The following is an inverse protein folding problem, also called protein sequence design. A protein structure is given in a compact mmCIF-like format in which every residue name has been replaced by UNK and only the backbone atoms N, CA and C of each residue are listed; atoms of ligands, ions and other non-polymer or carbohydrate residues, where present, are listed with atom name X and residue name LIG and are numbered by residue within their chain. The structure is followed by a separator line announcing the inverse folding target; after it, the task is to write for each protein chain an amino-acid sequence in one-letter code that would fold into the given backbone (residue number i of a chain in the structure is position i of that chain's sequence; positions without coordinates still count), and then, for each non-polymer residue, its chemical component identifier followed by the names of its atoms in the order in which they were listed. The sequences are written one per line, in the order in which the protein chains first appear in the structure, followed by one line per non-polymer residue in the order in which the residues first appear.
data_IF_068682434039
#
_entry.id   IF_068682434039
#
_cell.length_a   1.000
_cell.length_b   1.000
_cell.length_c   1.000
_cell.angle_alpha   90.00
_cell.angle_beta   90.00
_cell.angle_gamma   90.00
#
_symmetry.space_group_name_H-M   'P 1'
#
loop_
_entity.id
_entity.type
_entity.pdbx_description
1 polymer ?
#
# COMPACT_ATOMS: atom_id res chain seq x y z
N UNK A 1 -11.83 -19.67 9.70
CA UNK A 1 -10.66 -18.88 9.21
C UNK A 1 -10.26 -18.12 10.42
N UNK A 2 -11.42 -17.64 11.10
CA UNK A 2 -11.60 -16.64 11.91
C UNK A 2 -10.31 -17.24 13.33
N UNK A 3 -10.81 -18.49 13.65
CA UNK A 3 -9.97 -19.08 15.12
C UNK A 3 -8.49 -19.39 14.64
N UNK A 4 -8.09 -19.95 13.22
CA UNK A 4 -7.04 -20.27 12.78
C UNK A 4 -5.81 -18.56 13.25
N UNK A 5 -6.61 -16.94 12.56
CA UNK A 5 -6.18 -15.50 12.65
C UNK A 5 -5.91 -15.77 14.13
N UNK A 6 -7.24 -15.78 15.53
CA UNK A 6 -6.79 -15.69 16.61
C UNK A 6 -5.69 -16.54 17.24
N UNK A 7 -5.73 -17.89 17.17
CA UNK A 7 -4.63 -18.19 17.42
C UNK A 7 -3.11 -18.00 17.33
N UNK A 8 -3.16 -17.41 15.60
CA UNK A 8 -1.76 -17.19 15.30
C UNK A 8 -1.32 -15.83 16.14
N UNK A 9 -2.50 -15.04 16.29
CA UNK A 9 -2.20 -13.77 17.18
C UNK A 9 -1.49 -13.77 18.44
N UNK A 10 -2.29 -15.05 19.13
CA UNK A 10 -1.51 -15.54 20.86
C UNK A 10 0.03 -16.29 20.45
N UNK A 11 -0.50 -17.19 19.68
CA UNK A 11 1.05 -18.23 19.82
C UNK A 11 2.53 -17.35 19.21
N UNK A 12 2.45 -16.68 18.14
CA UNK A 12 3.11 -16.39 17.01
C UNK A 12 3.79 -14.74 17.62
N UNK A 13 2.93 -14.19 18.48
CA UNK A 13 2.84 -12.57 18.91
C UNK A 13 2.48 -12.37 20.10
N UNK A 14 1.22 -12.45 20.81
CA UNK A 14 1.00 -12.53 22.07
C UNK A 14 2.36 -13.28 23.50
N UNK A 15 1.81 -14.70 23.22
CA UNK A 15 3.21 -15.41 23.72
C UNK A 15 4.69 -14.71 24.01
N UNK A 16 4.77 -14.87 22.32
CA UNK A 16 6.36 -14.80 21.93
C UNK A 16 6.78 -13.94 22.04
N UNK A 17 6.56 -12.64 21.62
CA UNK A 17 7.25 -11.85 21.75
C UNK A 17 7.71 -11.32 23.08
N UNK A 18 6.75 -11.40 24.25
CA UNK A 18 7.32 -10.71 25.53
C UNK A 18 8.50 -11.46 25.98
N UNK A 19 8.96 -12.90 25.60
CA UNK A 19 9.93 -13.67 25.79
C UNK A 19 10.90 -13.30 25.03
N UNK A 20 10.65 -12.18 24.34
CA UNK A 20 12.16 -11.94 23.77
C UNK A 20 12.91 -10.64 23.90
N UNK A 21 12.39 -10.02 25.11
CA UNK A 21 12.15 -8.81 25.36
C UNK A 21 14.41 -8.99 25.81
N UNK A 22 14.64 -7.54 25.41
CA UNK A 22 16.50 -7.57 26.40
C UNK A 22 15.99 -6.15 26.58
N UNK A 23 16.55 -5.87 28.12
CA UNK A 23 16.43 -4.30 28.74
C UNK A 23 14.86 -3.48 28.27
N UNK A 24 14.23 -3.86 28.33
CA UNK A 24 12.44 -3.33 27.65
C UNK A 24 12.32 -3.24 26.28
N UNK A 25 13.60 -3.37 25.77
CA UNK A 25 13.30 -3.55 24.16
C UNK A 25 13.02 -4.99 23.41
N UNK A 26 12.28 -5.27 21.95
CA UNK A 26 12.93 -6.27 21.15
C UNK A 26 13.59 -6.44 20.52
N UNK A 27 14.55 -6.66 19.60
CA UNK A 27 15.81 -6.55 18.95
C UNK A 27 15.31 -7.39 17.67
N UNK A 28 15.57 -7.13 16.37
CA UNK A 28 15.43 -7.93 15.18
C UNK A 28 16.60 -8.27 14.63
N UNK A 29 16.60 -8.65 13.99
CA UNK A 29 18.19 -9.32 13.12
C UNK A 29 16.98 -8.98 11.41
N UNK A 30 17.90 -7.92 10.63
CA UNK A 30 17.52 -7.98 9.22
C UNK A 30 18.71 -8.46 8.33
N UNK A 31 18.23 -8.81 7.76
CA UNK A 31 19.12 -9.61 6.53
C UNK A 31 18.83 -8.88 5.08
N UNK A 32 19.71 -8.02 4.73
CA UNK A 32 19.42 -7.59 3.43
C UNK A 32 20.05 -8.02 2.18
N UNK A 33 20.31 -9.21 1.90
CA UNK A 33 20.65 -9.74 1.00
C UNK A 33 19.57 -11.01 0.54
N UNK A 34 18.27 -10.86 0.12
CA UNK A 34 17.17 -11.50 -0.52
C UNK A 34 17.33 -11.67 -2.28
N UNK A 35 16.69 -12.64 -2.70
CA UNK A 35 16.33 -12.72 -4.01
C UNK A 35 15.99 -11.63 -4.67
N UNK A 36 14.91 -10.94 -4.38
CA UNK A 36 13.79 -9.41 -4.82
C UNK A 36 14.73 -8.59 -4.40
N UNK A 37 16.09 -8.62 -3.60
CA UNK A 37 16.39 -7.69 -3.24
C UNK A 37 15.97 -7.19 -1.62
N UNK A 38 14.44 -6.97 -1.24
CA UNK A 38 14.31 -7.17 -0.02
C UNK A 38 14.63 -7.48 1.26
N UNK A 39 14.71 -6.56 2.16
CA UNK A 39 15.26 -6.94 3.61
C UNK A 39 13.98 -7.89 4.15
N UNK A 40 14.37 -8.82 4.93
CA UNK A 40 13.71 -9.17 5.95
C UNK A 40 13.98 -9.43 7.21
N UNK A 41 12.87 -9.56 8.15
CA UNK A 41 13.16 -9.69 9.55
C UNK A 41 13.38 -10.96 9.88
N UNK A 42 13.94 -11.65 10.60
CA UNK A 42 14.04 -12.73 11.66
C UNK A 42 14.38 -12.64 13.56
N UNK A 43 13.67 -13.42 14.09
CA UNK A 43 14.31 -13.04 15.32
C UNK A 43 14.30 -12.05 16.55
N UNK A 44 12.86 -11.56 16.74
CA UNK A 44 11.56 -12.10 16.04
C UNK A 44 11.51 -11.27 14.28
N UNK A 45 10.24 -11.86 13.75
CA UNK A 45 10.05 -11.20 12.70
C UNK A 45 9.01 -10.09 12.91
N UNK A 46 9.49 -8.44 12.81
CA UNK A 46 8.84 -7.46 12.89
C UNK A 46 8.13 -7.37 11.73
N UNK A 47 8.82 -7.28 10.78
CA UNK A 47 8.03 -7.29 9.50
C UNK A 47 6.33 -7.32 9.22
N UNK A 48 6.30 -8.87 10.12
CA UNK A 48 4.84 -9.42 9.88
C UNK A 48 3.89 -9.08 10.89
N UNK A 49 4.16 -7.89 11.92
CA UNK A 49 3.30 -7.65 12.82
C UNK A 49 1.52 -7.36 11.95
N UNK A 50 1.14 -8.24 12.67
CA UNK A 50 -0.70 -7.89 12.33
C UNK A 50 -1.09 -6.62 12.02
N UNK A 51 -1.82 -6.37 10.73
CA UNK A 51 -2.55 -4.63 10.54
C UNK A 51 -3.73 -4.80 10.80
N UNK A 52 -4.03 -5.93 10.47
CA UNK A 52 -5.50 -5.88 10.65
C UNK A 52 -6.14 -6.02 12.13
N UNK A 53 -5.53 -5.50 12.86
CA UNK A 53 -5.66 -5.43 14.30
C UNK A 53 -4.80 -4.71 15.07
N UNK A 54 -4.99 -3.92 15.80
CA UNK A 54 -3.90 -2.90 16.58
C UNK A 54 -3.48 -3.06 18.08
N UNK A 55 -4.50 -4.29 17.93
CA UNK A 55 -3.66 -5.48 19.36
C UNK A 55 -2.41 -5.30 19.52
N UNK A 56 -1.93 -6.08 18.89
CA UNK A 56 -0.36 -6.50 19.40
C UNK A 56 0.79 -5.28 18.69
N UNK A 57 0.31 -4.22 18.09
CA UNK A 57 0.71 -3.16 17.23
C UNK A 57 0.96 -1.99 18.84
N UNK A 58 -0.43 -1.77 19.35
CA UNK A 58 0.00 -1.28 20.46
C UNK A 58 0.42 -1.16 21.37
N UNK A 59 1.28 -2.54 21.74
CA UNK A 59 2.18 -3.18 22.18
C UNK A 59 4.00 -2.55 22.36
N UNK A 60 4.17 -2.30 20.80
CA UNK A 60 5.21 -0.80 20.85
C UNK A 60 4.93 0.33 21.25
N UNK A 61 5.97 0.70 21.96
CA UNK A 61 5.80 1.84 22.43
C UNK A 61 7.01 2.67 21.70
N UNK A 62 6.82 4.27 21.73
CA UNK A 62 7.89 5.09 22.22
C UNK A 62 8.58 5.35 23.62
N UNK A 63 9.96 5.56 23.48
CA UNK A 63 10.40 6.13 25.32
C UNK A 63 9.46 7.48 25.52
N UNK A 64 9.98 7.55 26.75
CA UNK A 64 9.64 8.88 27.45
C UNK A 64 10.05 10.11 26.41
N UNK A 65 9.55 11.31 26.62
CA UNK A 65 10.49 12.24 24.98
C UNK A 65 10.32 11.83 24.03
N UNK A 66 9.86 10.68 23.34
CA UNK A 66 9.79 10.34 21.79
C UNK A 66 8.81 9.95 21.82
N UNK A 67 8.50 10.15 19.84
CA UNK A 67 7.46 9.59 19.51
C UNK A 67 7.78 8.34 18.60
N UNK A 68 6.87 7.91 17.70
CA UNK A 68 7.06 6.91 16.60
C UNK A 68 6.32 7.78 15.47
N UNK A 69 7.32 7.77 14.55
CA UNK A 69 6.81 8.27 12.79
C UNK A 69 6.78 7.07 12.18
N UNK A 70 6.18 7.33 11.09
CA UNK A 70 5.69 6.29 10.10
C UNK A 70 6.12 6.75 9.07
N UNK A 71 6.85 6.48 7.89
CA UNK A 71 6.66 6.95 6.68
C UNK A 71 6.65 5.66 5.91
N UNK A 72 5.12 6.08 5.02
CA UNK A 72 4.95 5.03 4.08
C UNK A 72 5.01 5.66 2.61
N UNK A 73 5.45 4.96 1.80
CA UNK A 73 5.19 5.14 0.24
C UNK A 73 3.57 4.86 -0.45
N UNK A 74 3.19 5.56 -0.37
CA UNK A 74 1.87 5.55 -1.50
C UNK A 74 1.87 4.96 -2.74
N UNK A 75 1.68 3.67 -2.90
CA UNK A 75 1.46 2.90 -4.10
C UNK A 75 3.05 2.62 -4.86
N UNK A 76 3.78 2.43 -4.01
CA UNK A 76 5.08 2.74 -4.60
C UNK A 76 5.42 1.55 -5.89
N UNK A 77 5.06 0.75 -5.57
CA UNK A 77 4.94 -0.56 -6.47
C UNK A 77 4.33 -0.50 -8.10
N UNK A 78 2.66 0.50 -7.79
CA UNK A 78 2.38 0.98 -9.10
C UNK A 78 3.00 2.05 -9.61
N UNK A 79 3.65 2.71 -8.77
CA UNK A 79 4.47 4.42 -9.61
C UNK A 79 5.73 3.33 -9.98
N UNK A 80 6.14 2.87 -9.54
CA UNK A 80 7.26 1.78 -10.79
C UNK A 80 7.13 1.19 -11.69
N UNK A 81 5.84 0.10 -11.30
CA UNK A 81 5.57 0.12 -12.59
C UNK A 81 4.70 1.21 -13.98
N UNK A 82 4.15 2.26 -13.66
CA UNK A 82 3.71 3.11 -14.25
C UNK A 82 5.19 3.41 -15.07
N UNK A 83 6.58 3.66 -14.24
CA UNK A 83 7.82 4.10 -14.77
C UNK A 83 8.36 3.27 -15.89
N UNK A 84 8.40 1.97 -15.55
CA UNK A 84 9.17 0.83 -16.15
C UNK A 84 8.00 0.78 -17.18
N UNK A 85 6.71 0.25 -17.18
CA UNK A 85 6.55 0.41 -18.36
C UNK A 85 5.75 1.45 -19.59
N UNK A 86 5.31 2.84 -19.12
CA UNK A 86 5.73 4.04 -20.19
C UNK A 86 3.97 3.90 -20.62
N UNK A 87 3.39 3.49 -18.93
CA UNK A 87 1.90 3.88 -20.11
C UNK A 87 1.69 5.28 -19.22
N UNK A 88 1.05 5.56 -20.49
CA UNK A 88 0.44 6.83 -20.34
C UNK A 88 -0.50 7.06 -19.57
N UNK A 89 -1.74 6.25 -19.44
CA UNK A 89 -2.80 6.77 -18.66
C UNK A 89 -2.40 6.27 -16.89
N UNK A 90 -2.05 5.25 -16.89
CA UNK A 90 -0.97 4.90 -15.48
C UNK A 90 0.08 6.36 -15.19
N UNK A 91 0.98 7.13 -15.92
CA UNK A 91 1.93 7.71 -15.51
C UNK A 91 0.17 9.10 -14.93
N UNK A 92 0.08 9.29 -15.98
CA UNK A 92 -1.03 10.29 -15.94
C UNK A 92 -1.49 10.60 -14.77
N UNK A 93 -2.46 9.39 -14.29
CA UNK A 93 -3.43 8.82 -13.02
C UNK A 93 -2.22 9.74 -11.73
N UNK A 94 -1.05 9.11 -11.37
CA UNK A 94 -0.09 9.41 -10.16
C UNK A 94 0.59 10.83 -10.69
N UNK A 95 0.60 11.49 -11.85
CA UNK A 95 0.81 12.80 -11.90
C UNK A 95 -0.53 13.84 -11.23
N UNK A 96 -1.60 13.54 -11.30
CA UNK A 96 -2.45 14.36 -11.35
C UNK A 96 -3.17 13.86 -9.86
N UNK A 97 -2.58 12.81 -9.01
CA UNK A 97 -2.82 12.80 -7.46
C UNK A 97 -3.75 11.45 -7.64
N UNK A 98 -4.22 11.26 -8.70
CA UNK A 98 -5.11 10.41 -8.89
C UNK A 98 -4.85 8.55 -7.87
N UNK A 99 -6.01 8.19 -8.16
CA UNK A 99 -6.29 6.63 -7.88
C UNK A 99 -6.30 5.64 -8.73
N UNK A 100 -5.33 5.19 -8.69
CA UNK A 100 -4.98 3.65 -10.19
C UNK A 100 -6.26 2.22 -9.73
N UNK A 101 -6.29 2.38 -8.42
CA UNK A 101 -7.36 1.62 -7.86
C UNK A 101 -8.52 1.45 -8.20
N UNK A 102 -8.63 2.76 -8.30
CA UNK A 102 -10.34 3.46 -8.13
C UNK A 102 -10.65 3.56 -10.15
N UNK A 103 -9.70 3.67 -10.65
CA UNK A 103 -9.43 3.89 -12.30
C UNK A 103 -9.60 2.48 -12.66
N UNK A 104 -8.81 1.76 -12.53
CA UNK A 104 -8.96 0.31 -12.48
C UNK A 104 -10.90 -0.33 -12.54
N UNK A 105 -11.32 -0.11 -11.15
CA UNK A 105 -12.44 -0.44 -10.35
C UNK A 105 -13.37 -0.45 -11.45
N UNK A 106 -13.68 1.22 -11.76
CA UNK A 106 -14.27 1.93 -12.90
C UNK A 106 -14.48 0.83 -14.28
N UNK A 107 -13.61 0.59 -14.91
CA UNK A 107 -12.98 -0.12 -16.46
C UNK A 107 -13.99 -1.53 -15.81
N UNK A 108 -13.83 -2.18 -14.62
CA UNK A 108 -13.58 -3.50 -14.41
C UNK A 108 -15.44 -3.14 -14.21
N UNK A 109 -15.89 -2.35 -13.48
CA UNK A 109 -17.43 -2.24 -13.12
C UNK A 109 -17.88 -2.20 -14.53
N UNK A 110 -17.82 -1.05 -15.34
CA UNK A 110 -18.83 -0.08 -16.80
C UNK A 110 -18.88 -1.77 -17.60
N UNK A 111 -17.91 -2.56 -17.41
CA UNK A 111 -17.47 -3.73 -18.12
C UNK A 111 -18.10 -4.84 -17.79
N UNK A 112 -18.25 -5.47 -16.53
CA UNK A 112 -19.50 -6.02 -15.93
C UNK A 112 -20.81 -5.79 -15.79
N UNK A 113 -21.38 -4.28 -15.63
CA UNK A 113 -22.60 -3.71 -15.09
C UNK A 113 -22.53 -2.39 -16.45
N UNK A 114 -22.90 -3.28 -17.60
CA UNK A 114 -22.96 -2.30 -18.85
C UNK A 114 -24.45 -1.34 -18.15
N UNK A 115 -25.58 -1.46 -18.09
CA UNK A 115 -26.40 -0.96 -17.65
C UNK A 115 -26.44 0.10 -16.41
N UNK A 116 -25.19 -0.11 -15.63
CA UNK A 116 -24.83 1.10 -14.39
C UNK A 116 -23.71 1.82 -14.82
N UNK A 117 -23.74 2.06 -16.12
CA UNK A 117 -21.92 2.52 -15.80
C UNK A 117 -21.64 4.11 -14.84
N UNK A 118 -20.57 4.17 -14.83
CA UNK A 118 -20.21 5.18 -13.83
C UNK A 118 -18.90 5.80 -14.46
N UNK A 119 -18.87 6.98 -13.99
CA UNK A 119 -17.41 7.43 -13.96
C UNK A 119 -16.49 7.88 -13.21
N UNK A 120 -15.10 7.84 -13.29
CA UNK A 120 -14.39 8.57 -11.94
C UNK A 120 -14.49 9.34 -10.81
N UNK A 121 -15.13 10.31 -11.01
CA UNK A 121 -15.60 11.29 -10.26
C UNK A 121 -17.06 10.61 -9.15
N UNK A 122 -18.21 10.29 -10.10
CA UNK A 122 -19.44 9.61 -9.06
C UNK A 122 -18.95 8.65 -8.51
N UNK A 123 -18.06 7.56 -8.92
CA UNK A 123 -17.21 6.73 -8.43
C UNK A 123 -16.92 6.84 -7.12
N UNK A 124 -15.94 7.81 -7.15
CA UNK A 124 -14.94 8.88 -5.65
C UNK A 124 -15.40 8.94 -4.95
N UNK A 125 -16.96 9.95 -5.55
CA UNK A 125 -17.87 10.43 -4.47
C UNK A 125 -18.75 9.51 -3.76
N UNK A 126 -19.43 8.71 -4.17
CA UNK A 126 -20.20 7.84 -3.56
C UNK A 126 -19.34 7.28 -2.61
N UNK A 127 -18.37 6.75 -2.93
CA UNK A 127 -17.49 5.87 -2.03
C UNK A 127 -17.76 7.07 -0.64
N UNK A 128 -16.93 8.40 -0.77
CA UNK A 128 -17.23 8.80 0.02
C UNK A 128 -18.00 9.36 0.89
N UNK A 129 -19.23 9.34 0.31
CA UNK A 129 -20.47 9.19 0.46
C UNK A 129 -20.86 8.05 1.86
N UNK A 130 -20.20 6.95 1.10
CA UNK A 130 -20.86 5.50 1.84
C UNK A 130 -19.43 5.40 3.23
N UNK A 131 -18.18 5.94 2.95
CA UNK A 131 -17.82 6.20 4.28
C UNK A 131 -18.30 7.36 5.43
N UNK A 132 -18.60 7.71 5.15
CA UNK A 132 -19.46 9.21 5.96
C UNK A 132 -20.08 8.12 6.72
N UNK A 133 -21.13 7.82 6.12
CA UNK A 133 -22.47 7.19 6.93
C UNK A 133 -21.69 5.80 7.56
N UNK A 134 -20.67 4.97 7.77
CA UNK A 134 -20.89 3.91 8.50
C UNK A 134 -20.24 3.74 8.95
N UNK A 135 -20.44 2.61 10.30
CA UNK A 135 -20.09 2.11 11.40
C UNK A 135 -18.66 1.95 11.10
N UNK A 136 -18.00 1.47 12.35
CA UNK A 136 -16.68 0.53 12.65
C UNK A 136 -16.30 -0.38 12.03
N UNK A 137 -17.44 -1.60 11.49
CA UNK A 137 -17.18 -2.85 11.13
C UNK A 137 -17.74 -2.72 9.74
N UNK A 138 -18.03 -1.59 9.16
CA UNK A 138 -18.00 -1.05 7.48
C UNK A 138 -19.06 -1.46 6.90
N UNK A 139 -20.56 -1.44 8.03
CA UNK A 139 -21.84 -1.24 7.34
C UNK A 139 -22.36 -0.17 7.21
N UNK A 140 -24.02 0.79 6.99
CA UNK A 140 -24.24 1.53 6.82
C UNK A 140 -24.61 1.80 8.55
N UNK A 141 -24.39 2.66 8.98
CA UNK A 141 -25.54 3.47 10.21
C UNK A 141 -26.39 3.69 9.81
N UNK A 142 -27.48 3.48 10.68
CA UNK A 142 -29.00 4.32 9.66
C UNK A 142 -29.02 5.51 10.78
N UNK A 143 -28.23 4.84 11.72
CA UNK A 143 -28.49 6.20 12.70
C UNK A 143 -27.85 7.63 12.66
N UNK A 144 -26.65 7.37 11.55
CA UNK A 144 -26.05 8.79 10.93
C UNK A 144 -26.80 8.97 9.76
N UNK A 145 -28.16 8.59 9.90
CA UNK A 145 -28.92 9.76 8.44
C UNK A 145 -30.07 10.78 8.82
N UNK A 146 -29.42 11.45 10.70
CA UNK A 146 -30.13 11.96 11.09
C UNK A 146 -30.02 13.90 10.84
N UNK A 147 -30.84 14.69 10.97
CA UNK A 147 -30.66 16.22 10.46
C UNK A 147 -29.09 16.57 11.02
N UNK A 148 -28.26 16.41 12.11
CA UNK A 148 -27.18 16.99 12.33
C UNK A 148 -25.68 16.30 11.59
N UNK A 149 -26.27 15.07 11.27
CA UNK A 149 -25.45 14.15 10.39
C UNK A 149 -25.10 14.78 8.94
N UNK A 150 -26.11 14.86 8.46
CA UNK A 150 -26.77 15.93 7.26
C UNK A 150 -26.11 16.86 6.47
N UNK A 151 -26.21 17.82 7.93
CA UNK A 151 -26.38 19.06 7.66
C UNK A 151 -24.36 19.07 7.65
N UNK A 152 -24.29 18.11 8.07
CA UNK A 152 -22.71 18.34 8.62
C UNK A 152 -21.70 17.75 6.98
N UNK A 153 -22.86 16.79 6.62
CA UNK A 153 -21.94 16.32 5.65
C UNK A 153 -22.11 17.11 4.32
N UNK A 154 -23.67 17.68 4.16
CA UNK A 154 -23.81 18.61 3.14
C UNK A 154 -22.80 20.11 2.99
N UNK A 155 -22.51 20.54 4.55
CA UNK A 155 -21.16 21.59 4.77
C UNK A 155 -19.84 21.46 4.11
N UNK A 156 -19.52 19.94 4.13
CA UNK A 156 -18.56 19.24 3.64
C UNK A 156 -18.71 18.77 2.05
N UNK A 157 -19.39 18.96 1.69
CA UNK A 157 -19.40 18.77 0.39
C UNK A 157 -19.46 17.29 -0.19
N UNK A 158 -19.51 16.90 0.91
CA UNK A 158 -19.48 14.99 0.55
C UNK A 158 -20.92 14.52 0.18
N UNK A 159 -22.29 15.16 0.53
CA UNK A 159 -23.40 14.91 -0.30
C UNK A 159 -24.16 15.92 -0.85
N UNK A 160 -25.06 15.71 -2.13
CA UNK A 160 -25.77 17.20 -2.89
C UNK A 160 -26.89 17.17 -2.68
N UNK A 161 -27.66 16.24 -1.81
CA UNK A 161 -28.91 16.19 -1.17
C UNK A 161 -29.42 16.33 0.37
N UNK A 162 -30.05 16.76 0.71
CA UNK A 162 -30.86 15.75 2.13
C UNK A 162 -31.43 15.14 1.90
N UNK A 163 -31.96 14.57 0.80
CA UNK A 163 -33.18 13.39 0.76
C UNK A 163 -32.48 11.97 1.17
N UNK A 164 -33.12 11.45 1.94
CA UNK A 164 -32.80 9.89 2.97
C UNK A 164 -32.66 9.48 2.14
N UNK A 165 -33.90 9.14 1.17
CA UNK A 165 -34.03 7.65 0.37
C UNK A 165 -33.08 7.98 -1.03
N UNK A 166 -32.66 9.10 -1.64
CA UNK A 166 -31.92 8.92 -2.46
C UNK A 166 -30.50 9.17 -1.63
N UNK A 167 -29.67 9.34 -0.56
CA UNK A 167 -29.08 8.91 0.05
C UNK A 167 -28.36 7.75 0.83
N UNK A 168 -29.45 7.17 0.92
CA UNK A 168 -29.46 5.53 1.62
C UNK A 168 -28.82 4.98 0.14
N UNK A 169 -29.36 5.11 -0.87
CA UNK A 169 -29.30 4.41 -2.38
C UNK A 169 -27.57 4.46 -2.72
N UNK A 170 -27.23 5.80 -2.59
CA UNK A 170 -25.93 6.60 -3.06
C UNK A 170 -25.00 5.31 -2.31
N UNK A 171 -24.85 5.84 -0.77
CA UNK A 171 -24.01 4.98 0.06
C UNK A 171 -24.21 3.36 0.09
N UNK A 172 -25.38 2.89 -0.58
CA UNK A 172 -25.92 1.53 -0.96
C UNK A 172 -24.46 1.05 -1.77
N UNK A 173 -24.91 1.85 -2.89
CA UNK A 173 -23.54 1.97 -4.30
C UNK A 173 -22.65 2.58 -4.04
N UNK A 174 -22.23 3.28 -3.18
CA UNK A 174 -20.57 3.54 -2.50
C UNK A 174 -20.00 2.41 -1.99
N UNK A 175 -21.21 1.23 -1.33
CA UNK A 175 -20.41 0.42 -0.63
C UNK A 175 -20.00 -0.60 -1.52
N UNK A 176 -20.80 -1.18 -2.67
CA UNK A 176 -20.57 -1.38 -3.91
C UNK A 176 -19.21 -0.69 -4.45
N UNK A 177 -18.74 -0.03 -4.38
CA UNK A 177 -17.65 0.79 -5.40
C UNK A 177 -16.77 0.47 -4.53
N UNK A 178 -16.76 0.65 -2.85
CA UNK A 178 -15.45 0.20 -2.01
C UNK A 178 -14.78 -1.22 -2.28
N UNK A 179 -16.15 -1.78 -2.56
CA UNK A 179 -15.69 -3.26 -2.28
C UNK A 179 -15.22 -3.44 -4.14
N UNK A 180 -15.90 -3.22 -5.08
CA UNK A 180 -15.00 -2.85 -6.27
C UNK A 180 -13.42 -2.70 -6.34
N UNK A 181 -13.25 -1.40 -6.01
CA UNK A 181 -12.09 -0.52 -5.61
C UNK A 181 -11.11 -1.91 -4.88
N UNK A 182 -11.63 -2.52 -4.00
CA UNK A 182 -10.95 -3.59 -2.89
C UNK A 182 -10.32 -4.91 -3.90
N UNK A 183 -11.39 -5.14 -4.70
CA UNK A 183 -11.20 -6.30 -5.72
C UNK A 183 -10.19 -5.44 -6.86
N UNK A 184 -10.33 -4.20 -7.41
CA UNK A 184 -9.51 -3.86 -8.41
C UNK A 184 -7.87 -3.59 -7.38
N UNK A 185 -7.44 -3.19 -6.66
CA UNK A 185 -6.48 -3.14 -5.68
C UNK A 185 -6.05 -4.45 -6.18
N UNK A 186 -6.62 -5.55 -5.62
CA UNK A 186 -6.42 -7.16 -5.88
C UNK A 186 -5.51 -7.75 -7.27
N UNK A 187 -6.55 -7.10 -7.64
CA UNK A 187 -6.26 -7.19 -9.73
C UNK A 187 -5.01 -6.61 -9.96
N UNK A 188 -4.38 -5.30 -9.55
CA UNK A 188 -3.80 -4.02 -9.98
C UNK A 188 -2.28 -5.18 -9.21
N UNK A 189 -2.37 -5.74 -7.81
CA UNK A 189 -0.80 -6.25 -7.64
C UNK A 189 -1.17 -7.83 -8.29
N UNK A 190 -2.08 -8.89 -8.51
CA UNK A 190 -2.33 -9.95 -8.73
C UNK A 190 -1.28 -10.03 -10.25
N UNK A 191 -1.84 -9.20 -11.41
CA UNK A 191 -1.08 -8.68 -12.26
C UNK A 191 0.46 -8.25 -12.78
N UNK A 192 0.37 -7.49 -11.75
CA UNK A 192 1.66 -6.92 -11.69
C UNK A 192 3.05 -8.50 -11.67
N UNK A 193 2.13 -9.26 -10.85
CA UNK A 193 3.16 -10.39 -10.27
C UNK A 193 2.82 -11.88 -11.37
N UNK A 194 2.13 -11.39 -12.27
CA UNK A 194 1.51 -12.45 -13.57
C UNK A 194 0.88 -14.01 -12.80
N UNK A 195 -0.31 -13.41 -12.07
CA UNK A 195 -0.50 -14.65 -11.77
C UNK A 195 -1.82 -14.77 -12.84
N UNK A 196 -2.15 -16.00 -12.58
CA UNK A 196 -2.82 -16.57 -13.70
C UNK A 196 -4.09 -16.41 -13.66
N UNK A 197 -5.24 -16.86 -14.85
CA UNK A 197 -6.75 -16.62 -14.72
C UNK A 197 -6.88 -17.08 -13.19
N UNK A 198 -6.50 -18.58 -13.02
CA UNK A 198 -7.12 -19.69 -12.55
C UNK A 198 -6.56 -18.99 -11.09
N UNK A 199 -5.89 -18.67 -10.30
CA UNK A 199 -5.12 -18.14 -9.56
C UNK A 199 -5.47 -16.96 -9.36
N UNK A 200 -6.11 -16.07 -10.13
CA UNK A 200 -6.81 -14.68 -10.05
C UNK A 200 -8.37 -15.23 -8.97
N UNK A 201 -8.89 -15.72 -10.00
CA UNK A 201 -10.23 -16.03 -9.51
C UNK A 201 -10.66 -16.78 -8.43
N UNK A 202 -9.46 -18.44 -7.65
CA UNK A 202 -9.32 -18.50 -6.15
C UNK A 202 -9.30 -17.49 -5.29
N UNK A 203 -8.28 -16.60 -5.75
CA UNK A 203 -7.94 -15.35 -4.66
C UNK A 203 -9.08 -14.07 -4.53
N UNK A 204 -9.96 -14.28 -5.12
CA UNK A 204 -10.97 -13.02 -5.72
C UNK A 204 -12.32 -13.57 -5.44
N UNK A 205 -12.18 -14.95 -4.96
CA UNK A 205 -13.61 -15.60 -5.43
C UNK A 205 -14.67 -15.56 -5.89
N UNK A 206 -14.39 -15.61 -7.37
CA UNK A 206 -14.85 -14.91 -8.39
C UNK A 206 -14.63 -16.23 -9.52
N UNK A 207 -15.78 -16.60 -10.36
CA UNK A 207 -15.81 -17.52 -11.65
C UNK A 207 -14.31 -17.09 -12.48
N UNK A 208 -13.69 -18.06 -13.15
CA UNK A 208 -12.59 -17.93 -14.13
C UNK A 208 -12.87 -16.88 -15.28
N UNK A 209 -14.38 -17.12 -15.96
CA UNK A 209 -14.83 -15.82 -16.81
C UNK A 209 -14.81 -14.41 -16.44
N UNK A 210 -15.28 -14.30 -15.15
CA UNK A 210 -14.47 -12.71 -14.43
C UNK A 210 -13.55 -12.72 -14.20
N UNK A 211 -12.51 -13.74 -13.89
CA UNK A 211 -11.21 -12.86 -13.84
C UNK A 211 -10.72 -12.98 -14.78
N UNK A 212 -10.94 -13.88 -15.99
CA UNK A 212 -10.38 -13.15 -16.91
C UNK A 212 -10.71 -12.07 -18.17
N UNK A 213 -12.08 -11.52 -17.66
CA UNK A 213 -12.57 -9.94 -18.01
C UNK A 213 -11.68 -9.12 -17.16
N UNK A 214 -11.68 -9.09 -15.93
CA UNK A 214 -11.08 -8.54 -14.91
C UNK A 214 -9.22 -8.31 -15.48
N UNK A 215 -8.70 -9.39 -16.25
CA UNK A 215 -7.19 -8.97 -16.77
C UNK A 215 -6.95 -8.54 -18.00
N UNK A 216 -8.12 -8.54 -18.56
CA UNK A 216 -8.87 -7.88 -20.26
C UNK A 216 -8.93 -6.66 -19.92
N UNK A 217 -9.80 -6.25 -19.22
CA UNK A 217 -10.01 -5.16 -18.41
C UNK A 217 -8.79 -4.21 -18.53
N UNK A 218 -7.75 -4.98 -17.18
CA UNK A 218 -7.28 -4.24 -16.92
C UNK A 218 -6.01 -3.78 -18.63
N UNK A 219 -5.69 -4.70 -18.89
CA UNK A 219 -4.75 -4.69 -20.52
C UNK A 219 -5.13 -3.73 -20.95
N UNK A 220 -6.14 -3.50 -21.14
CA UNK A 220 -6.96 -2.83 -22.18
C UNK A 220 -6.94 -1.88 -21.70
N UNK A 221 -7.20 -1.15 -20.23
CA UNK A 221 -6.84 0.06 -19.37
C UNK A 221 -5.63 1.00 -19.71
N UNK A 222 -4.54 -0.07 -19.37
CA UNK A 222 -2.96 -0.40 -19.41
C UNK A 222 -2.04 -0.65 -20.29
N UNK A 223 -2.22 -0.47 -21.37
CA UNK A 223 -1.63 -1.02 -23.03
C UNK A 223 -0.51 -0.85 -22.82
N UNK A 224 0.78 -0.09 -22.14
CA UNK A 224 1.78 -0.07 -21.24
C UNK A 224 2.20 -1.04 -20.95
N UNK A 225 1.59 -1.60 -19.97
CA UNK A 225 1.91 -2.47 -18.68
C UNK A 225 1.87 -3.32 -20.02
N UNK A 226 0.61 -4.16 -20.80
CA UNK A 226 0.62 -5.35 -21.68
C UNK A 226 2.26 -5.47 -22.29
N UNK A 227 2.22 -4.48 -22.73
CA UNK A 227 3.38 -4.21 -24.16
C UNK A 227 4.78 -4.64 -23.15
N UNK A 228 4.80 -3.70 -22.17
CA UNK A 228 5.93 -4.35 -20.84
C UNK A 228 6.32 -5.79 -20.35
N UNK A 229 5.04 -6.21 -20.25
CA UNK A 229 5.21 -7.57 -20.03
C UNK A 229 5.64 -8.59 -21.07
N UNK A 230 5.06 -8.39 -22.24
CA UNK A 230 5.56 -8.92 -22.79
C UNK A 230 6.87 -8.99 -23.83
N UNK A 231 7.66 -7.59 -23.76
CA UNK A 231 8.94 -6.98 -23.85
C UNK A 231 9.77 -7.76 -22.71
N UNK A 232 9.53 -8.20 -21.42
CA UNK A 232 9.79 -8.62 -20.10
C UNK A 232 10.36 -10.46 -20.37
N UNK A 233 8.86 -10.70 -21.07
CA UNK A 233 9.38 -12.08 -21.59
C UNK A 233 10.07 -12.52 -22.65
N UNK A 234 10.56 -11.43 -23.47
CA UNK A 234 11.78 -11.57 -24.78
C UNK A 234 13.56 -11.64 -24.03
N UNK A 235 13.12 -10.75 -23.28
CA UNK A 235 14.62 -10.33 -22.04
C UNK A 235 14.98 -11.29 -21.34
N UNK A 236 13.88 -11.97 -20.51
CA UNK A 236 14.00 -13.55 -19.78
C UNK A 236 14.36 -14.43 -20.66
N UNK A 237 13.55 -14.71 -22.12
CA UNK A 237 14.30 -16.15 -22.59
C UNK A 237 15.82 -15.41 -23.78
N UNK A 238 15.84 -14.34 -23.85
CA UNK A 238 17.14 -13.87 -24.68
C UNK A 238 18.35 -14.18 -23.65
N UNK A 239 18.45 -13.71 -22.62
CA UNK A 239 18.94 -12.72 -21.65
C UNK A 239 19.01 -13.96 -20.55
N UNK A 240 18.10 -14.54 -20.12
CA UNK A 240 18.03 -14.90 -19.07
C UNK A 240 18.35 -14.31 -17.61
N UNK A 241 18.06 -12.76 -17.54
CA UNK A 241 17.88 -12.17 -16.29
C UNK A 241 17.43 -11.38 -17.01
N UNK A 242 17.19 -10.48 -15.87
CA UNK A 242 16.40 -9.01 -15.47
C UNK A 242 16.68 -8.21 -14.44
N UNK A 243 16.97 -6.35 -14.86
CA UNK A 243 17.34 -5.44 -13.80
C UNK A 243 16.10 -4.72 -13.20
N UNK A 244 16.24 -4.51 -12.03
CA UNK A 244 15.77 -3.31 -11.09
C UNK A 244 16.39 -1.79 -12.18
N UNK A 245 15.37 -0.77 -11.02
CA UNK A 245 15.70 0.53 -11.66
C UNK A 245 17.37 0.93 -11.69
N UNK A 246 18.03 0.42 -10.09
CA UNK A 246 19.36 0.61 -10.32
C UNK A 246 20.35 -0.84 -10.58
N UNK A 247 19.69 -1.28 -11.72
CA UNK A 247 20.74 -2.52 -12.24
C UNK A 247 20.72 -3.78 -11.74
N UNK A 248 20.05 -3.92 -10.39
CA UNK A 248 20.09 -5.01 -9.90
C UNK A 248 19.91 -6.71 -10.60
N UNK A 249 20.33 -7.74 -10.75
CA UNK A 249 20.22 -8.46 -11.88
C UNK A 249 19.51 -9.46 -10.94
N UNK A 250 18.75 -9.92 -12.02
CA UNK A 250 17.99 -11.72 -10.72
C UNK A 250 18.07 -12.41 -12.67
N UNK A 251 18.93 -13.46 -11.90
CA UNK A 251 19.04 -14.49 -12.80
C UNK A 251 17.94 -15.87 -12.60
N UNK A 252 17.70 -15.64 -13.85
CA UNK A 252 16.51 -16.89 -14.20
C UNK A 252 16.88 -18.08 -15.36
N UNK A 253 18.02 -18.15 -16.18
CA UNK A 253 18.49 -19.32 -16.64
C UNK A 253 18.38 -20.91 -16.17
N UNK A 254 18.37 -21.08 -14.53
CA UNK A 254 17.38 -22.17 -14.43
C UNK A 254 16.22 -23.06 -14.31
N UNK A 255 15.55 -22.24 -14.69
CA UNK A 255 13.91 -22.15 -14.70
C UNK A 255 13.75 -22.07 -16.52
N UNK A 256 14.60 -21.27 -17.17
CA UNK A 256 14.51 -21.29 -18.88
C UNK A 256 15.36 -22.02 -19.25
N UNK A 257 15.89 -22.74 -18.94
CA UNK A 257 17.05 -24.14 -20.00
C UNK A 257 16.23 -25.14 -19.25
N UNK A 258 15.16 -25.41 -18.11
CA UNK A 258 15.05 -26.70 -17.84
C UNK A 258 14.06 -27.46 -19.15
N UNK A 259 13.91 -26.43 -19.54
CA UNK A 259 12.91 -27.09 -21.13
C UNK A 259 11.52 -27.06 -20.79
N UNK A 260 10.79 -27.23 -19.25
CA UNK A 260 9.71 -27.26 -18.86
C UNK A 260 9.16 -26.24 -19.13
N UNK A 261 7.60 -26.22 -19.92
CA UNK A 261 6.91 -25.06 -20.21
C UNK A 261 6.49 -24.47 -18.74
N UNK A 262 5.56 -25.26 -17.76
CA UNK A 262 5.67 -24.47 -16.17
C UNK A 262 6.98 -23.65 -15.32
N UNK A 263 8.12 -24.30 -15.83
CA UNK A 263 9.15 -23.69 -14.99
C UNK A 263 9.70 -22.11 -16.26
N UNK A 264 8.98 -22.19 -17.10
CA UNK A 264 9.29 -21.30 -17.97
C UNK A 264 8.24 -19.93 -17.99
N UNK A 265 6.88 -20.50 -17.71
CA UNK A 265 6.01 -19.41 -17.25
C UNK A 265 6.33 -18.74 -15.99
N UNK A 266 6.64 -19.70 -14.78
CA UNK A 266 7.50 -19.40 -13.75
C UNK A 266 8.75 -17.89 -13.81
N UNK A 267 9.33 -18.39 -14.89
CA UNK A 267 10.18 -16.88 -15.22
C UNK A 267 10.08 -16.20 -15.32
N UNK A 268 9.24 -15.82 -16.13
CA UNK A 268 8.31 -14.74 -16.63
C UNK A 268 7.81 -14.34 -15.81
N UNK A 269 6.99 -14.84 -14.61
CA UNK A 269 6.19 -14.32 -13.23
C UNK A 269 7.08 -13.27 -12.70
N UNK A 270 8.43 -14.31 -12.30
CA UNK A 270 9.89 -14.26 -11.43
C UNK A 270 10.47 -12.62 -11.90
N UNK A 271 10.44 -12.93 -13.55
CA UNK A 271 10.87 -11.54 -14.28
C UNK A 271 10.13 -9.96 -13.73
N UNK A 272 8.68 -10.16 -14.76
CA UNK A 272 8.35 -9.19 -14.16
C UNK A 272 7.86 -8.53 -12.40
N UNK A 273 8.39 -9.77 -11.78
CA UNK A 273 7.59 -9.34 -10.06
C UNK A 273 9.46 -8.80 -9.70
N UNK A 274 10.64 -9.07 -10.45
CA UNK A 274 11.62 -8.55 -9.86
C UNK A 274 11.85 -7.57 -10.11
N UNK A 275 11.51 -7.08 -11.69
CA UNK A 275 11.77 -5.46 -11.60
C UNK A 275 11.17 -4.97 -10.83
N UNK A 276 10.00 -4.97 -10.38
CA UNK A 276 8.99 -4.01 -9.70
C UNK A 276 9.26 -3.98 -8.34
N UNK A 277 9.17 -5.02 -7.39
CA UNK A 277 10.05 -5.47 -6.00
C UNK A 277 11.06 -4.94 -5.88
N UNK A 278 11.79 -5.31 -6.68
CA UNK A 278 13.49 -5.15 -6.74
C UNK A 278 13.74 -3.75 -6.65
N UNK A 279 13.05 -2.82 -7.31
CA UNK A 279 13.13 -1.03 -7.67
C UNK A 279 12.60 -1.05 -6.36
N UNK A 280 11.40 -1.39 -5.69
CA UNK A 280 10.75 -0.77 -4.58
C UNK A 280 11.90 -0.74 -3.48
N UNK A 281 12.82 -2.03 -3.32
CA UNK A 281 13.73 -2.55 -2.62
C UNK A 281 14.87 -1.47 -2.37
N UNK A 282 15.15 -1.43 -3.47
CA UNK A 282 16.23 -1.01 -4.05
C UNK A 282 16.20 0.72 -3.77
N UNK A 283 14.99 1.76 -3.70
CA UNK A 283 14.29 2.97 -3.36
C UNK A 283 14.17 2.99 -1.91
N UNK A 284 13.43 1.74 -1.13
CA UNK A 284 14.03 1.68 -0.13
C UNK A 284 15.25 1.90 1.07
N UNK A 285 16.28 1.47 0.64
CA UNK A 285 17.62 0.91 0.70
C UNK A 285 18.11 2.63 0.58
N UNK A 286 18.12 2.99 -0.50
CA UNK A 286 18.56 4.39 -0.96
C UNK A 286 17.98 5.52 -0.58
N UNK A 287 17.08 5.49 -0.17
CA UNK A 287 16.37 6.54 0.82
C UNK A 287 16.32 6.33 2.27
N UNK A 288 16.76 5.19 3.09
CA UNK A 288 16.99 4.79 4.58
C UNK A 288 18.63 5.47 4.27
N UNK A 289 19.55 5.32 3.00
CA UNK A 289 20.67 6.00 3.00
C UNK A 289 21.02 7.69 2.72
N UNK A 290 20.17 7.68 2.19
CA UNK A 290 20.35 9.39 1.81
C UNK A 290 19.53 9.89 2.82
N UNK A 291 18.84 9.38 3.79
CA UNK A 291 18.00 9.89 5.35
C UNK A 291 19.28 10.24 6.07
N UNK A 292 20.05 9.77 6.00
CA UNK A 292 20.80 9.74 7.49
C UNK A 292 21.28 10.49 7.75
N UNK A 293 21.98 11.80 7.10
CA UNK A 293 22.50 13.36 7.53
C UNK A 293 21.47 13.71 8.11
N UNK A 294 19.81 13.61 7.50
CA UNK A 294 18.77 14.06 8.22
C UNK A 294 18.52 13.87 9.50
N UNK A 295 18.64 12.76 9.24
CA UNK A 295 18.01 11.96 10.48
C UNK A 295 18.94 12.12 11.95
N UNK A 296 20.91 12.21 11.23
CA UNK A 296 21.28 13.25 12.57
C UNK A 296 21.03 14.00 12.94
N UNK A 297 20.68 15.20 12.06
CA UNK A 297 20.65 16.75 12.39
C UNK A 297 19.46 16.47 13.20
N UNK A 298 18.09 15.68 13.24
CA UNK A 298 17.49 16.04 14.33
C UNK A 298 17.16 15.16 15.38
N UNK A 299 18.15 14.21 15.58
CA UNK A 299 17.98 13.19 16.59
C UNK A 299 17.08 11.97 16.41
N UNK A 300 16.99 11.70 15.18
CA UNK A 300 15.81 11.11 14.75
C UNK A 300 16.81 9.37 14.11
N UNK A 301 15.96 8.33 14.74
CA UNK A 301 16.73 7.65 14.66
C UNK A 301 15.58 5.98 13.46
N UNK A 302 16.28 5.42 12.38
CA UNK A 302 15.72 4.53 11.73
C UNK A 302 15.34 2.90 12.90
N UNK A 303 14.40 2.40 13.24
CA UNK A 303 13.51 1.24 14.34
C UNK A 303 13.55 0.57 13.26
N UNK A 304 12.71 0.83 12.11
CA UNK A 304 12.18 -0.94 11.66
C UNK A 304 11.76 -0.29 10.55
N UNK A 305 12.21 -1.46 9.19
CA UNK A 305 11.99 -1.59 8.44
C UNK A 305 10.68 -2.81 7.66
N UNK A 306 9.38 -1.74 6.97
CA UNK A 306 8.55 -2.64 7.27
C UNK A 306 7.78 -2.33 5.36
N UNK A 307 8.46 -3.53 4.80
CA UNK A 307 8.56 -3.00 3.65
C UNK A 307 8.67 -1.77 2.81
N UNK A 308 7.62 -0.79 2.58
CA UNK A 308 7.75 0.65 1.74
C UNK A 308 7.25 1.56 3.18
N UNK A 309 7.46 1.08 3.99
CA UNK A 309 7.17 1.85 5.79
C UNK A 309 8.82 1.61 6.60
N UNK A 310 8.95 3.20 6.22
CA UNK A 310 10.19 3.09 7.53
C UNK A 310 9.19 3.67 8.92
N UNK A 311 9.40 3.45 10.04
CA UNK A 311 9.33 3.29 11.00
C UNK A 311 10.74 4.09 12.23
N UNK A 312 10.36 5.55 12.45
CA UNK A 312 11.44 6.16 13.15
C UNK A 312 11.07 6.03 14.40
N UNK A 313 11.78 6.67 15.14
CA UNK A 313 12.24 6.81 16.91
C UNK A 313 12.67 8.84 16.49
N UNK A 314 11.68 9.32 17.02
CA UNK A 314 11.97 10.91 17.00
C UNK A 314 11.65 11.74 18.23
N UNK A 315 12.60 12.67 18.23
CA UNK A 315 11.83 13.87 19.76
C UNK A 315 10.37 14.02 19.68
N UNK A 316 9.52 14.25 21.01
CA UNK A 316 8.59 14.90 21.13
C UNK A 316 8.15 15.81 20.44
N UNK A 317 8.92 17.23 20.55
CA UNK A 317 8.93 18.03 19.54
C UNK A 317 9.67 18.27 18.30
N UNK A 318 9.88 17.40 17.89
CA UNK A 318 10.34 17.09 16.33
C UNK A 318 9.55 18.02 15.13
N UNK A 319 7.84 18.51 15.49
CA UNK A 319 7.52 19.41 14.68
C UNK A 319 6.82 18.72 12.81
N UNK A 320 6.16 19.46 11.98
CA UNK A 320 6.41 18.61 10.92
C UNK A 320 7.18 18.94 9.77
N UNK A 321 8.11 19.82 9.97
CA UNK A 321 9.38 20.14 9.20
C UNK A 321 9.94 19.46 9.05
N UNK A 322 11.06 19.11 9.67
CA UNK A 322 11.69 17.79 9.29
C UNK A 322 11.22 16.13 8.79
N UNK A 323 10.05 16.13 9.46
CA UNK A 323 9.28 14.99 8.74
C UNK A 323 8.95 14.99 7.72
N UNK A 324 8.50 16.54 6.77
CA UNK A 324 8.28 16.77 5.29
C UNK A 324 9.22 16.65 4.79
N UNK A 325 10.48 17.60 5.43
CA UNK A 325 12.09 17.13 4.72
C UNK A 325 12.39 15.40 4.33
N UNK A 326 12.26 14.80 5.75
CA UNK A 326 12.40 13.73 5.27
C UNK A 326 11.59 12.63 4.21
N UNK A 327 10.25 12.89 3.99
CA UNK A 327 9.32 12.39 3.13
C UNK A 327 10.13 12.83 1.38
N UNK A 328 10.53 14.43 1.65
CA UNK A 328 11.22 14.61 0.58
C UNK A 328 12.10 13.97 -0.33
N UNK A 329 13.15 13.69 0.75
CA UNK A 329 14.16 12.70 0.69
C UNK A 329 14.18 11.51 0.56
N UNK A 330 13.23 10.98 1.04
CA UNK A 330 12.71 9.34 0.57
C UNK A 330 11.21 9.44 -0.60
N UNK A 331 11.09 10.53 -1.39
CA UNK A 331 10.71 10.49 -2.60
C UNK A 331 11.26 10.60 -3.66
N UNK A 332 12.29 11.38 -3.69
CA UNK A 332 13.71 11.61 -4.37
C UNK A 332 14.68 10.89 -4.27
N UNK A 333 14.67 9.53 -3.82
CA UNK A 333 16.00 8.64 -3.67
C UNK A 333 15.95 7.90 -4.42
N UNK A 334 15.11 7.32 -5.60
CA UNK A 334 15.08 7.26 -7.13
C UNK A 334 13.76 7.97 -7.54
N UNK A 335 13.96 9.17 -8.85
CA UNK A 335 13.23 9.55 -8.94
C UNK A 335 12.74 8.96 -10.21
N UNK A 336 11.28 9.06 -9.85
CA UNK A 336 10.11 8.65 -11.15
C UNK A 336 9.68 9.64 -11.73
N UNK A 337 9.30 9.38 -13.23
CA UNK A 337 8.21 10.09 -13.84
C UNK A 337 6.72 10.22 -13.71
N UNK A 338 6.68 9.68 -12.76
CA UNK A 338 4.55 9.95 -12.33
C UNK A 338 5.18 10.56 -10.79
N UNK A 339 6.60 11.06 -10.45
CA UNK A 339 6.99 11.38 -9.23
C UNK A 339 6.55 10.08 -7.48
N UNK A 340 6.79 10.39 -6.83
CA UNK A 340 6.80 9.36 -5.43
C UNK A 340 5.82 10.03 -4.87
N UNK A 341 5.14 9.46 -3.83
CA UNK A 341 4.25 10.13 -2.71
C UNK A 341 4.72 9.02 -1.46
N UNK A 342 4.47 9.91 -0.09
CA UNK A 342 5.17 9.23 1.07
C UNK A 342 3.69 9.77 2.31
N UNK A 343 3.04 9.16 2.91
CA UNK A 343 2.27 9.16 3.95
C UNK A 343 3.14 9.87 5.31
N UNK A 344 2.90 10.46 6.23
CA UNK A 344 3.47 10.48 7.22
C UNK A 344 2.21 10.44 8.17
N UNK A 345 2.44 9.01 9.97
CA UNK A 345 2.04 9.09 10.68
C UNK A 345 2.60 9.01 12.17
N UNK A 346 2.10 9.74 12.62
CA UNK A 346 3.24 10.18 14.02
C UNK A 346 2.05 9.30 15.32
N UNK A 347 2.60 8.68 16.19
CA UNK A 347 2.14 8.07 17.10
C UNK A 347 3.12 8.01 18.76
N UNK A 348 2.65 7.82 20.00
CA UNK A 348 3.11 7.31 21.06
C UNK A 348 2.86 5.50 20.97
N UNK A 349 2.43 4.92 20.26
CA UNK A 349 1.72 3.12 19.80
C UNK A 349 2.40 3.42 18.63
N UNK A 350 2.55 1.95 17.87
CA UNK A 350 2.67 1.66 16.76
C UNK A 350 1.22 1.82 16.21
N UNK A 351 0.21 0.81 16.83
CA UNK A 351 -1.32 0.59 16.52
C UNK A 351 -1.88 1.87 16.86
N UNK A 352 -1.29 2.99 17.45
CA UNK A 352 -2.36 4.49 16.93
C UNK A 352 -1.83 5.40 16.18
N UNK A 353 -2.80 7.10 15.86
CA UNK A 353 -2.47 7.61 14.86
C UNK A 353 -2.95 9.01 15.14
N UNK A 354 -1.76 9.88 16.00
CA UNK A 354 -2.58 11.22 16.45
C UNK A 354 -2.99 11.90 15.18
N UNK A 355 -3.93 12.56 15.47
CA UNK A 355 -4.27 13.96 14.70
C UNK A 355 -4.26 15.27 14.37
N UNK A 356 -4.53 15.97 13.73
CA UNK A 356 -3.27 17.18 13.64
C UNK A 356 -3.86 18.36 14.97
N UNK A 357 -4.89 18.24 15.45
CA UNK A 357 -5.46 18.44 16.70
C UNK A 357 -3.96 18.19 18.10
N UNK A 358 -4.08 17.14 18.21
CA UNK A 358 -3.19 16.17 19.10
C UNK A 358 -1.82 16.88 18.87
N UNK A 359 -1.55 17.06 17.44
CA UNK A 359 -0.02 17.10 17.66
C UNK A 359 0.53 18.63 17.51
N UNK A 360 -0.84 19.37 17.29
CA UNK A 360 -0.50 20.82 17.79
C UNK A 360 -0.76 21.21 18.93
N UNK A 361 -1.39 20.75 19.88
CA UNK A 361 -1.08 20.71 21.20
C UNK A 361 -0.13 20.75 21.86
N UNK A 362 1.02 19.57 21.35
CA UNK A 362 1.56 18.41 22.26
C UNK A 362 2.62 20.18 21.25
N UNK A 363 2.96 20.41 20.33
CA UNK A 363 4.12 20.64 19.71
C UNK A 363 4.15 22.01 20.37
N UNK A 364 2.59 22.98 21.06
CA UNK A 364 2.51 24.13 21.07
C UNK A 364 3.02 24.44 22.60
N UNK A 365 2.88 23.14 23.49
CA UNK A 365 3.40 23.30 24.59
C UNK A 365 4.82 23.27 24.75
N UNK A 366 5.69 22.48 23.89
CA UNK A 366 6.69 22.29 23.64
C UNK A 366 7.82 23.57 24.05
N UNK A 367 6.91 24.66 22.79
CA UNK A 367 7.54 26.05 22.29
C UNK A 367 7.46 27.18 23.56
N UNK A 368 6.77 26.68 25.16
CA UNK A 368 6.48 27.12 25.99
C UNK A 368 7.23 26.65 27.20
N UNK A 369 7.99 26.11 27.39
CA UNK A 369 9.08 25.49 28.43
C UNK A 369 10.52 25.45 28.02
#
# INVERSE_FOLDING_TARGET
LEYRRKVKLVDAFADKLPNQIINGRIHTSFSTIKKTGRMSSSDPNLQQIPSYTNLIRNAFIADEGRLLASLDFSSQELRILADISGDELMLKIFTEGGDAHSTTAVTIWNNKYPDRKTDIETFQRLRKVSDFFRDKDGNLDESKFDEGHLNKAFEEGIILTKDKEILLKEAELGLEFEKMRKKAKQVNFSIVYGTTEKGLADNLEISEEEARMYIQSYMQTYPGVAKWIEETKKIVRERKYVETLLGRKRRLYPEVESGQRWLLESAYRMGCNSQIQGSAADMMKKASLDLQPALKKYDCHIVLFVHDELILDVPEDIGMGPLKEFTEIMCNAIPLKCGMKSDIEIAKRWGQKMNQDELSELWEEAEVE
#
